data_IF_804078699671
#
_entry.id   IF_804078699671
#
_cell.length_a   1.000
_cell.length_b   1.000
_cell.length_c   1.000
_cell.angle_alpha   90.00
_cell.angle_beta   90.00
_cell.angle_gamma   90.00
#
_symmetry.space_group_name_H-M   'P 1'
#
loop_
_entity.id
_entity.type
_entity.pdbx_description
1 polymer ?
#
# COMPACT_ATOMS: atom_id res chain seq x y z
N UNK A 1 -4.87 3.37 -11.69
CA UNK A 1 -5.80 3.89 -12.69
C UNK A 1 -6.05 2.96 -14.12
N UNK A 2 -5.13 2.92 -15.17
CA UNK A 2 -5.20 2.15 -16.28
C UNK A 2 -5.15 0.93 -15.89
N UNK A 3 -4.74 0.17 -14.77
CA UNK A 3 -4.64 -1.39 -15.27
C UNK A 3 -6.10 -1.53 -13.91
N UNK A 4 -6.34 -0.77 -13.15
CA UNK A 4 -8.47 -1.19 -12.71
C UNK A 4 -9.18 -0.76 -13.91
N UNK A 5 -9.30 0.34 -14.60
CA UNK A 5 -9.92 0.28 -16.19
C UNK A 5 -9.94 -0.62 -16.72
N UNK A 6 -8.48 -1.34 -17.16
CA UNK A 6 -8.68 -2.22 -18.04
C UNK A 6 -9.12 -3.76 -17.70
N UNK A 7 -9.17 -4.17 -16.09
CA UNK A 7 -9.39 -5.01 -15.23
C UNK A 7 -11.06 -5.29 -15.09
N UNK A 8 -11.29 -3.83 -15.35
CA UNK A 8 -12.73 -3.49 -14.75
C UNK A 8 -13.52 -3.90 -15.45
N UNK A 9 -13.33 -3.42 -17.12
CA UNK A 9 -13.40 -3.14 -18.58
C UNK A 9 -13.36 -4.53 -19.19
N UNK A 10 -12.76 -5.39 -19.05
CA UNK A 10 -12.50 -6.69 -19.27
C UNK A 10 -13.17 -7.51 -18.54
N UNK A 11 -14.25 -7.39 -17.78
CA UNK A 11 -14.89 -8.26 -16.55
C UNK A 11 -15.67 -7.68 -16.67
N UNK A 12 -16.79 -6.75 -17.79
CA UNK A 12 -18.23 -6.56 -18.20
C UNK A 12 -18.56 -5.24 -17.40
N UNK A 13 -17.89 -4.02 -17.01
CA UNK A 13 -17.75 -3.16 -16.79
C UNK A 13 -18.02 -1.80 -17.66
N UNK A 14 -18.40 -1.26 -17.79
CA UNK A 14 -18.62 0.19 -18.83
C UNK A 14 -17.49 1.41 -18.05
N UNK A 15 -16.02 1.52 -18.06
CA UNK A 15 -15.27 2.36 -17.29
C UNK A 15 -15.21 3.88 -18.04
N UNK A 16 -15.71 4.67 -17.29
CA UNK A 16 -15.31 6.35 -17.57
C UNK A 16 -14.00 6.88 -17.25
N UNK A 17 -13.12 6.87 -18.00
CA UNK A 17 -11.88 7.20 -17.62
C UNK A 17 -11.35 8.80 -17.74
N UNK A 18 -11.97 9.54 -17.05
CA UNK A 18 -11.12 10.82 -16.68
C UNK A 18 -9.97 11.07 -16.94
N UNK A 19 -8.92 10.56 -16.72
CA UNK A 19 -7.52 10.85 -16.91
C UNK A 19 -7.10 11.25 -15.03
N UNK A 20 -6.16 12.15 -15.21
CA UNK A 20 -5.53 12.49 -14.18
C UNK A 20 -5.88 13.98 -13.22
N UNK A 21 -5.39 14.02 -12.46
CA UNK A 21 -5.99 15.45 -11.67
C UNK A 21 -7.29 16.27 -11.77
N UNK A 22 -8.31 15.54 -11.61
CA UNK A 22 -9.80 15.57 -12.26
C UNK A 22 -10.28 16.39 -11.04
N UNK A 23 -10.84 17.04 -10.59
CA UNK A 23 -11.43 17.75 -9.84
C UNK A 23 -12.98 17.81 -9.64
N UNK A 24 -13.13 17.18 -8.05
CA UNK A 24 -14.54 16.37 -7.73
C UNK A 24 -15.83 17.09 -9.00
N UNK A 25 -15.97 18.20 -8.98
CA UNK A 25 -17.02 18.75 -9.75
C UNK A 25 -16.89 17.98 -11.33
N UNK A 26 -16.03 17.85 -11.81
CA UNK A 26 -15.72 16.97 -12.91
C UNK A 26 -16.15 15.59 -13.41
N UNK A 27 -15.76 14.69 -11.82
CA UNK A 27 -16.19 13.58 -11.54
C UNK A 27 -17.79 13.39 -11.29
N UNK A 28 -18.39 14.01 -10.53
CA UNK A 28 -19.72 14.39 -10.22
C UNK A 28 -20.62 15.10 -11.61
N UNK A 29 -20.04 15.57 -12.39
CA UNK A 29 -20.91 15.84 -13.69
C UNK A 29 -20.71 14.54 -14.82
N UNK A 30 -19.75 13.72 -15.04
CA UNK A 30 -19.30 12.98 -15.69
C UNK A 30 -20.26 11.47 -15.27
N UNK A 31 -20.22 11.23 -13.72
CA UNK A 31 -21.13 10.57 -12.94
C UNK A 31 -22.62 10.45 -13.48
N UNK A 32 -22.98 11.46 -13.36
CA UNK A 32 -24.66 12.25 -13.53
C UNK A 32 -24.33 11.73 -15.25
N UNK A 33 -23.98 12.15 -16.01
CA UNK A 33 -24.17 12.49 -17.60
C UNK A 33 -24.28 10.73 -17.96
N UNK A 34 -23.57 9.74 -17.49
CA UNK A 34 -22.77 8.32 -17.97
C UNK A 34 -23.79 7.87 -17.09
N UNK A 35 -24.42 8.24 -16.15
CA UNK A 35 -25.42 7.66 -15.24
C UNK A 35 -24.65 6.50 -14.58
N UNK A 36 -23.33 7.09 -13.92
CA UNK A 36 -22.32 6.09 -13.41
C UNK A 36 -22.78 4.97 -11.65
N UNK A 37 -22.73 4.00 -11.50
CA UNK A 37 -22.66 3.03 -10.52
C UNK A 37 -22.41 3.41 -9.45
N UNK A 38 -20.73 3.89 -9.70
CA UNK A 38 -19.82 3.96 -8.96
C UNK A 38 -18.81 5.12 -9.25
N UNK A 39 -17.77 5.65 -8.18
CA UNK A 39 -16.75 6.85 -8.09
C UNK A 39 -15.64 6.00 -7.91
N UNK A 40 -14.39 5.85 -9.15
CA UNK A 40 -13.08 5.60 -8.36
C UNK A 40 -12.67 6.37 -8.46
N UNK A 41 -11.39 7.04 -6.95
CA UNK A 41 -10.56 7.49 -6.85
C UNK A 41 -8.95 6.63 -6.46
N UNK A 42 -7.94 7.26 -7.25
CA UNK A 42 -6.45 6.51 -6.96
C UNK A 42 -5.93 7.43 -6.69
N UNK A 43 -5.07 7.54 -5.80
CA UNK A 43 -3.74 8.26 -5.30
C UNK A 43 -2.49 7.47 -5.34
N UNK A 44 -1.47 8.03 -5.35
CA UNK A 44 0.19 8.01 -5.62
C UNK A 44 1.08 8.30 -4.55
N UNK A 45 0.44 9.99 -4.07
CA UNK A 45 1.11 10.97 -2.50
C UNK A 45 0.00 10.87 -1.84
N UNK A 46 0.97 11.00 -0.83
CA UNK A 46 0.11 11.46 0.55
C UNK A 46 -0.86 12.70 0.67
N UNK A 47 -0.52 13.66 -0.07
CA UNK A 47 -1.14 14.57 -0.51
C UNK A 47 -2.84 14.75 -1.34
N UNK A 48 -2.36 13.33 -1.89
CA UNK A 48 -4.18 12.75 -2.59
C UNK A 48 -5.18 12.20 -1.56
N UNK A 49 -4.24 11.93 -0.85
CA UNK A 49 -5.34 11.30 0.31
C UNK A 49 -6.29 12.34 0.62
N UNK A 50 -5.74 13.69 1.71
CA UNK A 50 -6.15 15.22 1.79
C UNK A 50 -7.14 15.55 0.56
N UNK A 51 -6.73 15.46 -0.18
CA UNK A 51 -7.62 15.40 -1.79
C UNK A 51 -8.96 14.77 -1.73
N UNK A 52 -8.91 13.42 -1.58
CA UNK A 52 -9.93 12.70 -1.37
C UNK A 52 -10.44 12.90 -0.33
N UNK A 53 -10.35 12.96 1.12
CA UNK A 53 -11.04 13.44 2.20
C UNK A 53 -11.62 14.83 1.66
N UNK A 54 -11.50 16.25 1.00
CA UNK A 54 -11.93 17.05 0.93
C UNK A 54 -13.16 17.01 -0.38
N UNK A 55 -12.98 15.85 -1.58
CA UNK A 55 -13.62 15.42 -2.19
C UNK A 55 -14.82 14.72 -1.61
N UNK A 56 -14.63 14.31 -0.97
CA UNK A 56 -15.91 13.16 0.06
C UNK A 56 -16.49 14.22 0.70
N UNK A 57 -16.29 15.32 1.47
CA UNK A 57 -16.73 16.29 2.20
C UNK A 57 -18.05 17.19 1.20
N UNK A 58 -17.16 17.16 -0.22
CA UNK A 58 -18.21 17.94 -1.51
C UNK A 58 -18.85 17.44 -2.13
N UNK A 59 -19.15 15.90 -1.97
CA UNK A 59 -19.93 14.63 -2.27
C UNK A 59 -21.27 14.55 -1.75
N UNK A 60 -20.86 15.23 -0.32
CA UNK A 60 -21.51 14.88 0.71
C UNK A 60 -22.54 16.85 0.70
N UNK A 61 -21.64 17.65 0.55
CA UNK A 61 -22.45 19.07 0.03
C UNK A 61 -23.11 19.23 -1.16
N UNK A 62 -22.42 18.11 -2.16
CA UNK A 62 -23.59 18.35 -3.19
C UNK A 62 -24.67 17.16 -3.70
N UNK A 63 -25.53 16.24 -2.27
CA UNK A 63 -26.25 15.34 -1.93
C UNK A 63 -25.87 14.10 -3.13
N UNK A 64 -24.44 14.27 -3.10
CA UNK A 64 -23.93 12.98 -4.19
C UNK A 64 -23.80 11.88 -3.39
N UNK A 65 -24.12 11.86 -1.75
CA UNK A 65 -23.44 10.48 -1.33
C UNK A 65 -24.22 9.34 -1.25
N UNK A 66 -25.10 9.01 -2.33
CA UNK A 66 -25.76 7.87 -2.74
C UNK A 66 -24.68 7.01 -3.84
N UNK A 67 -23.19 7.20 -4.27
CA UNK A 67 -22.85 7.22 -5.02
C UNK A 67 -21.61 6.62 -3.91
N UNK A 68 -21.14 4.95 -4.47
CA UNK A 68 -20.03 4.49 -3.73
C UNK A 68 -18.66 4.75 -4.36
N UNK A 69 -18.13 4.86 -3.49
CA UNK A 69 -16.67 5.40 -3.94
C UNK A 69 -15.58 4.23 -3.30
N UNK A 70 -14.94 3.80 -4.37
CA UNK A 70 -13.92 3.06 -4.46
C UNK A 70 -12.45 3.70 -4.44
N UNK A 71 -11.79 3.40 -3.30
CA UNK A 71 -10.22 4.03 -2.82
C UNK A 71 -9.15 3.52 -3.08
N UNK A 72 -8.22 3.57 -3.54
CA UNK A 72 -7.04 3.05 -3.77
C UNK A 72 -5.58 3.76 -4.33
N UNK A 73 -4.61 2.78 -4.71
CA UNK A 73 -3.86 3.32 -4.97
C UNK A 73 -2.34 3.33 -3.67
N UNK A 74 -0.88 3.82 -4.04
CA UNK A 74 -0.09 3.58 -2.84
C UNK A 74 0.17 4.42 -1.89
N UNK A 75 -0.52 5.52 -2.02
CA UNK A 75 -0.28 6.55 -0.76
C UNK A 75 -1.57 5.87 0.47
N UNK A 76 -2.83 5.22 0.14
CA UNK A 76 -3.57 5.05 0.80
C UNK A 76 -3.15 3.34 1.77
N UNK A 77 -3.62 3.62 2.84
CA UNK A 77 -3.98 2.49 3.72
C UNK A 77 -5.16 2.07 4.03
N UNK A 78 -5.77 0.54 4.04
CA UNK A 78 -6.93 0.59 4.31
C UNK A 78 -7.64 1.15 5.79
N UNK A 79 -6.70 0.55 6.91
CA UNK A 79 -6.63 2.04 8.10
C UNK A 79 -7.48 3.02 8.18
N UNK A 80 -6.85 4.49 7.23
CA UNK A 80 -6.83 5.52 6.92
C UNK A 80 -8.30 5.49 6.29
N UNK A 81 -8.64 4.64 4.93
CA UNK A 81 -9.78 4.80 4.18
C UNK A 81 -11.24 4.09 5.30
N UNK A 82 -10.81 3.11 6.45
CA UNK A 82 -11.72 2.41 7.06
C UNK A 82 -12.07 3.00 8.11
N UNK A 83 -11.71 4.12 8.98
CA UNK A 83 -11.44 4.77 9.99
C UNK A 83 -11.70 6.53 9.80
N UNK A 84 -10.91 7.32 8.80
CA UNK A 84 -10.92 8.87 8.55
C UNK A 84 -11.72 8.63 7.63
N UNK A 85 -11.65 7.78 6.30
CA UNK A 85 -12.15 8.68 5.35
C UNK A 85 -13.94 8.31 5.53
N UNK A 86 -14.42 7.21 5.52
CA UNK A 86 -15.50 6.52 6.12
C UNK A 86 -16.24 7.40 7.07
N UNK A 87 -15.24 8.24 7.90
CA UNK A 87 -16.54 8.50 8.95
C UNK A 87 -16.66 10.07 8.51
N UNK A 88 -16.17 10.43 7.13
CA UNK A 88 -16.36 11.59 6.49
C UNK A 88 -17.71 11.39 5.41
N UNK A 89 -17.62 10.75 5.14
CA UNK A 89 -18.47 10.21 3.57
C UNK A 89 -19.81 9.76 4.38
N UNK A 90 -20.75 10.12 4.12
CA UNK A 90 -22.42 9.96 4.48
C UNK A 90 -22.54 8.41 3.66
N UNK A 91 -22.02 8.32 2.56
CA UNK A 91 -22.30 6.48 1.84
C UNK A 91 -21.03 5.88 1.88
N UNK A 92 -21.43 4.85 1.05
CA UNK A 92 -19.95 3.66 1.00
C UNK A 92 -18.76 4.32 0.70
N UNK A 93 -17.75 3.85 1.59
CA UNK A 93 -16.55 3.79 1.11
C UNK A 93 -15.83 2.51 1.11
N UNK A 94 -14.90 2.01 0.07
CA UNK A 94 -14.36 0.85 -0.48
C UNK A 94 -12.96 1.32 -0.86
N UNK A 95 -12.12 -0.07 0.25
CA UNK A 95 -10.36 0.74 0.26
C UNK A 95 -10.16 -0.91 -0.73
N UNK A 96 -9.46 -0.63 -1.91
CA UNK A 96 -9.01 -1.29 -2.66
C UNK A 96 -7.84 -1.43 -2.70
N UNK A 97 -6.57 -2.58 -2.32
CA UNK A 97 -5.32 -2.43 -2.32
C UNK A 97 -5.10 -2.91 -3.72
N UNK A 98 -5.72 -3.29 -4.90
CA UNK A 98 -5.09 -3.73 -5.87
C UNK A 98 -6.26 -3.69 -6.78
N UNK A 99 -6.10 -3.65 -8.40
CA UNK A 99 -7.37 -3.76 -9.49
C UNK A 99 -8.31 -4.91 -9.12
N UNK A 100 -8.03 -6.36 -8.26
CA UNK A 100 -8.15 -7.23 -8.33
C UNK A 100 -9.74 -6.92 -7.42
N UNK A 101 -8.89 -6.28 -6.59
CA UNK A 101 -9.71 -6.35 -5.38
C UNK A 101 -10.76 -5.23 -5.28
N UNK A 102 -10.38 -4.43 -6.08
CA UNK A 102 -11.54 -3.49 -6.73
C UNK A 102 -12.94 -4.04 -7.52
N UNK A 103 -12.04 -4.92 -8.03
CA UNK A 103 -13.04 -5.79 -9.17
C UNK A 103 -14.32 -6.40 -8.24
N UNK A 104 -13.73 -7.09 -7.27
CA UNK A 104 -14.34 -8.29 -6.47
C UNK A 104 -15.53 -7.80 -5.62
N UNK A 105 -14.82 -6.03 -5.22
CA UNK A 105 -15.85 -5.24 -4.00
C UNK A 105 -16.89 -4.86 -5.26
N UNK A 106 -16.42 -4.31 -6.39
CA UNK A 106 -17.94 -3.96 -7.11
C UNK A 106 -18.48 -4.96 -7.42
N UNK A 107 -17.87 -6.58 -7.92
CA UNK A 107 -19.37 -7.19 -7.76
C UNK A 107 -19.73 -7.37 -7.09
N UNK A 108 -19.82 -8.07 -5.49
CA UNK A 108 -20.03 -7.70 -4.16
C UNK A 108 -20.95 -6.82 -4.14
N UNK A 109 -20.76 -5.41 -4.02
CA UNK A 109 -21.99 -4.26 -4.20
C UNK A 109 -22.77 -4.32 -5.70
N UNK A 110 -22.60 -4.38 -6.72
CA UNK A 110 -23.50 -4.68 -7.72
C UNK A 110 -24.19 -5.67 -7.58
N UNK A 111 -23.96 -7.33 -7.27
CA UNK A 111 -24.93 -8.37 -6.20
C UNK A 111 -25.79 -7.81 -5.57
N UNK A 112 -25.67 -7.07 -4.52
CA UNK A 112 -25.98 -6.31 -3.70
C UNK A 112 -27.45 -5.55 -3.95
N UNK A 113 -26.92 -4.74 -4.84
CA UNK A 113 -27.83 -3.89 -5.57
C UNK A 113 -28.77 -4.72 -6.36
N UNK A 114 -28.38 -5.56 -7.10
CA UNK A 114 -29.61 -6.33 -7.66
C UNK A 114 -30.37 -7.14 -7.06
N UNK A 115 -29.96 -7.47 -5.85
CA UNK A 115 -30.94 -8.61 -4.94
C UNK A 115 -30.42 -9.72 -4.90
N UNK A 116 -28.87 -9.90 -5.42
CA UNK A 116 -28.77 -11.38 -5.41
C UNK A 116 -27.58 -11.13 -4.59
N UNK A 117 -27.61 -10.67 -3.28
CA UNK A 117 -26.40 -11.10 -2.78
C UNK A 117 -26.61 -12.32 -2.20
N UNK A 118 -25.28 -12.52 -2.06
CA UNK A 118 -24.72 -13.72 -1.09
C UNK A 118 -25.37 -14.21 -0.13
N UNK A 119 -25.51 -15.76 -0.04
CA UNK A 119 -26.25 -16.01 1.16
C UNK A 119 -25.63 -15.69 2.56
N UNK A 120 -25.97 -15.08 3.46
CA UNK A 120 -25.36 -14.48 4.88
C UNK A 120 -24.73 -16.14 5.43
N UNK A 121 -25.66 -16.98 5.21
CA UNK A 121 -25.14 -18.01 6.28
C UNK A 121 -24.08 -19.37 5.38
N UNK A 122 -23.50 -18.51 4.13
CA UNK A 122 -22.84 -19.20 2.93
C UNK A 122 -21.06 -19.51 4.42
N UNK A 123 -20.68 -20.41 4.18
CA UNK A 123 -19.35 -20.31 4.93
C UNK A 123 -18.13 -19.37 4.25
N UNK A 124 -18.14 -18.61 3.28
CA UNK A 124 -17.29 -17.52 2.70
C UNK A 124 -17.93 -16.34 3.35
N UNK A 125 -19.22 -16.08 3.48
CA UNK A 125 -19.79 -14.90 4.28
C UNK A 125 -19.60 -14.67 5.61
N UNK A 126 -19.80 -15.77 6.35
CA UNK A 126 -19.44 -16.07 7.73
C UNK A 126 -17.81 -15.87 7.93
N UNK A 127 -16.99 -16.28 7.00
CA UNK A 127 -15.53 -16.15 7.53
C UNK A 127 -15.02 -14.69 7.04
N UNK A 128 -15.86 -14.18 5.65
CA UNK A 128 -15.62 -13.02 5.45
C UNK A 128 -15.98 -12.16 7.01
N UNK A 129 -17.18 -11.88 7.48
CA UNK A 129 -17.37 -11.38 8.50
C UNK A 129 -16.72 -11.17 9.72
N UNK A 130 -15.95 -12.79 10.11
CA UNK A 130 -15.09 -12.67 11.35
C UNK A 130 -13.97 -12.04 10.70
N UNK A 131 -13.79 -12.04 9.83
CA UNK A 131 -12.35 -11.36 9.32
C UNK A 131 -12.56 -9.82 9.06
N UNK A 132 -13.57 -9.52 9.16
CA UNK A 132 -13.79 -7.75 9.35
C UNK A 132 -14.36 -7.98 10.82
N UNK A 133 -14.72 -8.68 11.63
CA UNK A 133 -14.60 -8.13 13.35
C UNK A 133 -13.75 -8.21 14.02
N UNK A 134 -12.81 -8.97 13.68
CA UNK A 134 -11.08 -9.53 14.30
C UNK A 134 -10.33 -8.17 13.38
N UNK A 135 -10.51 -7.26 12.47
CA UNK A 135 -9.79 -6.20 11.90
C UNK A 135 -10.22 -5.46 13.21
N UNK A 136 -11.28 -4.81 13.19
CA UNK A 136 -11.96 -3.82 13.50
C UNK A 136 -11.75 -4.10 15.00
N UNK A 137 -12.00 -5.29 16.19
CA UNK A 137 -11.12 -5.28 17.32
C UNK A 137 -9.70 -5.08 17.48
N UNK A 138 -8.59 -5.27 16.19
CA UNK A 138 -7.55 -5.13 16.42
C UNK A 138 -7.06 -3.48 15.82
N UNK A 139 -7.56 -2.80 15.03
CA UNK A 139 -7.80 -1.68 15.13
C UNK A 139 -8.60 -0.40 15.90
N UNK A 140 -9.17 -0.96 16.95
CA UNK A 140 -9.75 -0.08 18.35
C UNK A 140 -8.81 -0.78 19.08
N UNK A 141 -7.88 -1.82 19.83
CA UNK A 141 -6.89 -2.08 20.63
C UNK A 141 -5.75 -1.26 20.07
N UNK A 142 -5.32 -0.93 18.93
CA UNK A 142 -4.23 0.00 18.14
C UNK A 142 -4.42 1.14 18.77
N UNK A 143 -6.03 2.04 18.43
CA UNK A 143 -6.24 3.06 18.80
C UNK A 143 -6.14 3.21 20.21
N UNK A 144 -6.40 2.31 20.95
CA UNK A 144 -6.65 2.65 22.52
C UNK A 144 -4.58 2.32 23.02
N UNK A 145 -4.06 1.94 22.91
CA UNK A 145 -2.78 1.58 22.98
C UNK A 145 -2.17 3.07 22.64
N UNK A 146 -2.66 3.28 21.28
CA UNK A 146 -1.84 4.89 21.13
C UNK A 146 -2.62 6.39 21.76
N UNK A 147 -3.64 5.84 22.07
CA UNK A 147 -4.55 6.95 23.36
C UNK A 147 -3.64 7.18 24.59
N UNK A 148 -2.86 5.78 25.04
CA UNK A 148 -2.69 5.21 26.26
C UNK A 148 -1.18 5.87 26.18
N UNK A 149 -0.34 5.70 25.23
CA UNK A 149 1.02 6.08 24.59
C UNK A 149 0.72 7.69 24.67
N UNK A 150 0.39 8.49 24.19
CA UNK A 150 -0.21 9.89 24.19
C UNK A 150 -0.45 10.57 25.87
N UNK A 151 -1.42 9.86 25.77
CA UNK A 151 -2.17 10.15 27.64
C UNK A 151 -0.68 10.39 28.31
N UNK A 152 0.23 9.05 28.30
CA UNK A 152 1.44 9.01 28.93
C UNK A 152 2.60 9.55 28.44
N UNK A 153 2.74 10.49 27.48
CA UNK A 153 3.43 11.02 26.76
C UNK A 153 4.17 12.23 27.80
N UNK A 154 5.85 12.14 28.38
CA UNK A 154 6.26 12.61 29.13
C UNK A 154 6.37 14.26 27.71
N UNK A 155 6.57 15.50 28.11
CA UNK A 155 6.52 16.52 27.25
C UNK A 155 7.76 16.48 27.13
N UNK A 156 8.37 15.88 25.95
CA UNK A 156 9.95 16.26 25.29
C UNK A 156 10.07 18.17 25.31
N UNK A 157 10.47 18.45 26.29
CA UNK A 157 11.12 20.22 25.63
C UNK A 157 11.96 20.18 24.30
N UNK A 158 11.11 20.69 23.04
CA UNK A 158 12.12 20.55 21.88
C UNK A 158 12.41 20.99 22.08
N UNK A 159 14.21 21.15 21.57
CA UNK A 159 14.97 22.71 21.16
C UNK A 159 14.62 23.57 20.06
N UNK A 160 14.75 24.61 20.08
CA UNK A 160 14.12 25.84 19.15
C UNK A 160 15.07 25.10 17.92
N UNK A 161 16.27 24.33 18.37
CA UNK A 161 16.63 24.50 16.67
C UNK A 161 17.55 22.54 17.36
N UNK A 162 17.89 21.91 16.08
CA UNK A 162 18.57 20.66 16.28
C UNK A 162 19.63 20.69 16.64
N UNK A 163 20.59 20.27 17.85
CA UNK A 163 21.99 20.33 18.16
C UNK A 163 22.79 19.31 16.55
N UNK A 164 22.07 18.88 15.44
CA UNK A 164 23.10 18.76 14.54
C UNK A 164 24.12 19.75 13.91
N UNK A 165 25.33 19.59 13.84
CA UNK A 165 26.46 20.82 13.34
C UNK A 165 25.72 21.20 11.84
N UNK A 166 26.09 23.01 12.22
CA UNK A 166 25.69 23.55 10.52
C UNK A 166 26.83 23.24 10.13
N UNK A 167 28.15 23.82 10.79
CA UNK A 167 29.41 23.87 9.84
C UNK A 167 29.84 22.54 9.59
N UNK A 168 29.32 21.45 9.12
CA UNK A 168 29.93 20.15 8.65
C UNK A 168 31.13 20.53 7.74
N UNK A 169 32.12 20.37 7.30
CA UNK A 169 32.95 20.77 6.16
C UNK A 169 32.51 19.79 4.84
N UNK A 170 32.14 20.55 4.04
CA UNK A 170 31.80 19.61 2.89
C UNK A 170 33.58 18.54 2.32
N UNK A 171 33.16 17.67 1.90
CA UNK A 171 34.14 16.96 1.49
C UNK A 171 33.96 17.01 0.29
N UNK A 172 35.14 17.60 -0.58
CA UNK A 172 35.85 17.61 -1.92
C UNK A 172 35.49 16.99 -2.40
N UNK A 173 34.60 16.68 -3.50
CA UNK A 173 34.30 15.20 -4.15
C UNK A 173 36.27 15.08 -4.99
N UNK A 174 36.24 13.33 -5.04
CA UNK A 174 37.61 13.22 -5.80
C UNK A 174 37.30 13.34 -7.35
N UNK A 175 36.25 13.66 -8.01
CA UNK A 175 35.78 14.42 -8.81
C UNK A 175 34.30 15.16 -9.55
N UNK A 176 34.04 15.38 -10.38
CA UNK A 176 32.99 16.11 -10.65
C UNK A 176 32.42 15.44 -11.89
N UNK A 177 31.08 15.47 -12.00
CA UNK A 177 30.52 14.44 -13.18
C UNK A 177 30.22 12.86 -12.77
N UNK A 178 30.11 12.46 -13.49
CA UNK A 178 29.62 10.67 -13.64
C UNK A 178 30.86 9.82 -14.10
N UNK A 179 30.87 9.24 -12.96
CA UNK A 179 32.69 8.11 -13.67
C UNK A 179 32.09 6.60 -12.97
N UNK A 180 32.09 6.07 -14.53
CA UNK A 180 31.79 4.71 -14.63
C UNK A 180 33.41 4.25 -13.78
N UNK A 181 33.66 3.27 -12.58
CA UNK A 181 34.64 2.56 -12.35
C UNK A 181 34.19 1.13 -12.33
N UNK A 182 35.25 0.11 -13.05
CA UNK A 182 35.23 -1.08 -13.58
C UNK A 182 36.51 -1.87 -12.26
N UNK A 183 35.99 -3.05 -12.68
CA UNK A 183 36.77 -4.08 -12.04
C UNK A 183 37.26 -3.64 -10.47
N UNK A 184 36.33 -3.31 -9.87
CA UNK A 184 35.99 -3.17 -8.28
C UNK A 184 36.35 -4.80 -7.75
N UNK A 185 37.60 -4.80 -6.94
CA UNK A 185 37.88 -6.55 -6.18
C UNK A 185 36.24 -7.01 -5.29
N UNK A 186 35.82 -7.69 -5.49
CA UNK A 186 34.50 -8.40 -4.87
C UNK A 186 34.84 -8.40 -3.61
N UNK A 187 35.81 -8.72 -2.84
CA UNK A 187 36.40 -8.52 -1.67
C UNK A 187 36.21 -7.18 -1.19
N UNK A 188 36.08 -6.05 -1.80
CA UNK A 188 35.95 -4.65 -0.81
C UNK A 188 34.40 -4.66 -1.02
N UNK A 189 33.63 -4.89 -1.60
CA UNK A 189 32.08 -4.77 -1.53
C UNK A 189 31.12 -5.66 -0.52
N UNK A 190 31.82 -6.99 -1.02
CA UNK A 190 30.92 -8.38 -0.20
C UNK A 190 30.66 -7.95 1.08
N UNK A 191 31.92 -7.63 2.06
CA UNK A 191 31.72 -7.23 3.62
C UNK A 191 30.41 -6.22 3.87
N UNK A 192 30.30 -5.37 3.01
CA UNK A 192 29.26 -4.26 3.29
C UNK A 192 28.25 -4.70 2.57
N UNK A 193 27.87 -6.25 1.75
CA UNK A 193 26.48 -6.64 1.37
C UNK A 193 25.44 -6.56 3.19
N UNK A 194 24.22 -6.73 2.66
CA UNK A 194 23.16 -6.84 3.64
C UNK A 194 22.91 -8.43 3.21
N UNK A 195 23.31 -9.32 3.74
CA UNK A 195 23.07 -10.48 3.42
C UNK A 195 21.39 -11.17 3.81
N UNK A 196 20.99 -10.50 5.13
CA UNK A 196 19.66 -10.65 5.43
C UNK A 196 18.38 -10.03 4.31
N UNK A 197 18.56 -9.05 3.74
CA UNK A 197 17.49 -8.05 2.86
C UNK A 197 18.03 -9.00 1.68
N UNK A 198 19.23 -9.58 1.30
CA UNK A 198 19.43 -10.54 0.18
C UNK A 198 18.71 -11.96 0.07
N UNK A 199 18.87 -12.65 1.70
CA UNK A 199 18.25 -14.18 1.84
C UNK A 199 16.78 -13.72 1.78
N UNK A 200 16.10 -13.04 2.76
CA UNK A 200 15.05 -12.93 3.26
C UNK A 200 14.15 -12.01 2.57
N UNK A 201 14.51 -10.90 1.95
CA UNK A 201 13.90 -9.93 1.08
C UNK A 201 14.11 -9.98 -0.53
N UNK A 202 14.51 -10.55 -0.63
CA UNK A 202 15.20 -10.67 -2.42
C UNK A 202 14.92 -12.25 -2.73
N UNK A 203 15.51 -13.63 -2.19
CA UNK A 203 15.21 -14.73 -2.36
C UNK A 203 14.72 -15.21 -1.61
N UNK A 204 13.20 -14.57 -0.62
CA UNK A 204 12.03 -15.23 0.01
C UNK A 204 13.16 -16.27 1.16
N UNK A 205 13.57 -16.20 1.54
CA UNK A 205 14.15 -17.59 2.51
C UNK A 205 13.24 -17.14 3.97
N UNK A 206 12.39 -17.22 4.35
CA UNK A 206 11.31 -17.58 5.33
C UNK A 206 11.09 -18.33 5.87
N UNK A 207 11.42 -18.08 7.54
CA UNK A 207 10.86 -19.16 8.38
C UNK A 207 9.30 -19.05 8.09
N UNK A 208 8.32 -20.07 8.36
CA UNK A 208 6.87 -20.20 8.04
C UNK A 208 6.36 -19.89 9.20
N UNK A 209 5.06 -18.85 9.42
CA UNK A 209 4.13 -18.60 10.23
C UNK A 209 3.46 -19.64 11.08
N UNK A 210 3.95 -20.52 12.15
CA UNK A 210 3.18 -21.60 12.95
C UNK A 210 4.37 -22.65 13.18
N UNK A 211 5.74 -22.88 13.28
CA UNK A 211 6.67 -23.56 13.80
C UNK A 211 6.61 -24.78 12.92
N UNK A 212 5.90 -25.05 12.20
CA UNK A 212 6.17 -26.53 11.18
C UNK A 212 7.26 -26.03 9.96
N UNK A 213 8.35 -26.46 10.35
CA UNK A 213 9.10 -25.91 8.80
C UNK A 213 9.99 -25.25 9.63
N UNK A 214 11.50 -25.25 8.47
CA UNK A 214 13.15 -24.72 8.43
C UNK A 214 12.99 -23.45 9.33
N UNK A 215 13.70 -23.69 10.19
CA UNK A 215 14.10 -21.96 10.59
C UNK A 215 14.98 -21.13 9.62
N UNK A 216 14.78 -19.94 9.79
CA UNK A 216 15.84 -18.69 8.84
C UNK A 216 17.50 -19.20 9.26
N UNK A 217 17.95 -19.50 10.09
CA UNK A 217 19.04 -19.72 10.07
C UNK A 217 19.26 -20.88 9.10
N UNK A 218 18.61 -22.68 9.32
CA UNK A 218 18.67 -23.49 8.50
C UNK A 218 18.01 -23.30 7.32
N UNK A 219 17.33 -22.41 6.76
CA UNK A 219 17.41 -21.69 5.47
C UNK A 219 18.78 -21.15 4.95
N UNK A 220 19.01 -20.51 5.68
CA UNK A 220 20.30 -19.45 5.51
C UNK A 220 21.41 -20.70 5.52
N UNK A 221 21.86 -21.68 5.79
CA UNK A 221 23.05 -22.86 5.67
C UNK A 221 22.89 -23.63 4.55
N UNK A 222 21.78 -24.18 4.79
CA UNK A 222 20.91 -25.22 3.22
C UNK A 222 20.53 -24.55 2.06
N UNK A 223 20.56 -23.73 1.90
CA UNK A 223 19.97 -22.33 0.80
C UNK A 223 20.88 -21.22 0.47
N UNK A 224 20.49 -20.42 1.12
CA UNK A 224 21.24 -19.12 0.92
C UNK A 224 22.28 -18.90 1.28
N UNK A 225 23.70 -19.54 1.50
CA UNK A 225 25.00 -19.42 1.45
C UNK A 225 25.32 -20.68 0.36
N UNK A 226 25.06 -21.70 0.04
CA UNK A 226 25.65 -22.57 -1.09
C UNK A 226 24.97 -21.64 -2.46
N UNK A 227 23.59 -20.96 -2.88
CA UNK A 227 23.04 -20.21 -3.66
C UNK A 227 23.93 -18.92 -3.72
N UNK A 228 24.27 -18.34 -2.62
CA UNK A 228 25.42 -17.03 -2.67
C UNK A 228 26.96 -17.44 -3.26
N UNK A 229 27.07 -18.85 -2.77
CA UNK A 229 28.71 -19.22 -3.36
C UNK A 229 28.41 -19.23 -4.43
N UNK A 230 27.71 -19.78 -5.00
CA UNK A 230 27.29 -20.21 -6.56
C UNK A 230 27.82 -18.74 -7.49
N UNK A 231 26.71 -17.89 -6.93
CA UNK A 231 26.77 -16.65 -7.98
C UNK A 231 27.87 -15.71 -8.05
N UNK A 232 28.57 -15.86 -6.32
CA UNK A 232 29.83 -14.97 -6.72
C UNK A 232 30.69 -16.18 -7.33
N UNK A 233 31.16 -17.45 -7.68
CA UNK A 233 32.24 -17.75 -8.37
C UNK A 233 31.68 -17.82 -9.86
N UNK A 234 30.40 -17.23 -10.14
CA UNK A 234 29.98 -16.67 -10.97
C UNK A 234 30.13 -15.80 -12.10
N UNK A 235 29.84 -14.96 -11.15
CA UNK A 235 30.62 -13.61 -11.08
C UNK A 235 31.53 -13.08 -11.53
N UNK A 236 32.43 -13.75 -10.61
CA UNK A 236 34.07 -13.69 -10.83
C UNK A 236 34.50 -14.30 -12.17
N UNK A 237 34.27 -15.91 -12.73
CA UNK A 237 34.28 -16.58 -13.63
C UNK A 237 34.06 -16.02 -15.38
N UNK A 238 32.94 -15.30 -14.95
CA UNK A 238 32.19 -14.69 -16.48
C UNK A 238 32.34 -13.13 -16.58
N UNK A 239 33.35 -12.49 -15.21
CA UNK A 239 33.74 -11.31 -15.72
C UNK A 239 32.84 -9.93 -15.87
N UNK A 240 31.77 -10.47 -14.98
CA UNK A 240 30.37 -9.78 -14.98
C UNK A 240 30.38 -8.44 -14.54
N UNK A 241 31.32 -8.09 -13.50
CA UNK A 241 32.02 -7.30 -12.41
C UNK A 241 33.24 -6.72 -12.57
#
# INVERSE_FOLDING_TARGET
>A
KNLVDIIMSNNGYDVINLGIKQPISNMLEAAKEHRADAIGMSGLLVKSTVVMKENLQEMNNAEMAHFPVMLGGAALTRTYVENDLAEVYNGDVYYARDAFESLRLMDEWMAEKRGEAADPDSPEAIEAARKKEERKARSERSKRIAAERKANAVPVEVPERSDVAINTPLANPPFWGTRIVKGLPLAEYLPNLDERALFMGQWGLKSTRGGEGPTYEELVETEGRPRFRYWIDRLQSEGIL
#
